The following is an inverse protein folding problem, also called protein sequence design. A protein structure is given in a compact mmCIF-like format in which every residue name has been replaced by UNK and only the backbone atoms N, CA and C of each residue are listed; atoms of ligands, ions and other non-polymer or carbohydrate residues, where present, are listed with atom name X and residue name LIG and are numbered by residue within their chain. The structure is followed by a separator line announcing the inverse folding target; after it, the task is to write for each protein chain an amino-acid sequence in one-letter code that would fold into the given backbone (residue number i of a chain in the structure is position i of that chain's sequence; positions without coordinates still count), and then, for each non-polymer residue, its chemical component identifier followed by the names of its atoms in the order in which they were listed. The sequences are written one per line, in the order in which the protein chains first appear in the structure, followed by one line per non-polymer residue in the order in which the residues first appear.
data_IF_883007712828
#
_entry.id   IF_883007712828
#
_cell.length_a   1.000
_cell.length_b   1.000
_cell.length_c   1.000
_cell.angle_alpha   90.00
_cell.angle_beta   90.00
_cell.angle_gamma   90.00
#
_symmetry.space_group_name_H-M   'P 1'
#
loop_
_entity.id
_entity.type
_entity.pdbx_description
1 polymer ?
#
# COMPACT_ATOMS: atom_id res chain seq x y z
N UNK A 1 -30.72 -5.73 13.58
CA UNK A 1 -30.20 -4.71 15.23
C UNK A 1 -30.08 -3.20 14.74
N UNK A 2 -30.42 -1.97 15.08
CA UNK A 2 -30.28 -1.17 15.09
C UNK A 2 -28.61 -1.10 15.43
N UNK A 3 -27.49 -0.42 14.89
CA UNK A 3 -26.74 -0.11 15.10
C UNK A 3 -26.38 1.41 16.06
N UNK A 4 -26.17 1.85 16.86
CA UNK A 4 -26.16 3.25 17.29
C UNK A 4 -24.81 3.50 16.42
N UNK A 5 -24.51 3.93 15.69
CA UNK A 5 -23.51 4.62 14.76
C UNK A 5 -22.75 5.87 15.69
N UNK A 6 -21.79 5.96 15.98
CA UNK A 6 -21.01 6.67 17.13
C UNK A 6 -20.28 7.55 16.10
N UNK A 7 -21.16 9.11 15.22
CA UNK A 7 -20.72 9.77 14.87
C UNK A 7 -19.17 10.79 15.01
N UNK A 8 -18.85 10.14 16.37
CA UNK A 8 -17.86 10.73 17.01
C UNK A 8 -16.17 10.57 16.26
N UNK A 9 -16.23 9.81 15.48
CA UNK A 9 -15.24 9.40 14.37
C UNK A 9 -15.27 10.64 13.55
N UNK A 10 -16.16 11.14 13.30
CA UNK A 10 -15.45 12.85 12.06
C UNK A 10 -15.21 13.52 12.37
N UNK A 11 -14.90 13.94 13.65
CA UNK A 11 -14.03 15.06 14.43
C UNK A 11 -12.43 14.58 14.61
N UNK A 12 -11.95 13.18 14.38
CA UNK A 12 -10.98 12.86 14.89
C UNK A 12 -10.17 12.18 13.31
N UNK A 13 -8.74 12.62 13.02
CA UNK A 13 -8.16 12.45 11.98
C UNK A 13 -8.19 11.42 11.53
N UNK A 14 -8.23 10.32 10.02
CA UNK A 14 -8.37 9.51 10.02
C UNK A 14 -7.07 8.54 10.29
N UNK A 15 -6.16 8.61 10.89
CA UNK A 15 -5.02 7.68 11.42
C UNK A 15 -5.44 7.77 12.58
N UNK A 16 -6.39 8.16 13.36
CA UNK A 16 -6.43 8.01 14.76
C UNK A 16 -7.86 7.36 15.11
N UNK A 17 -8.29 6.69 13.44
CA UNK A 17 -9.67 5.43 13.61
C UNK A 17 -9.29 4.13 14.39
N UNK A 18 -10.19 3.94 15.00
CA UNK A 18 -10.19 2.36 15.06
C UNK A 18 -10.86 1.41 14.26
N UNK A 19 -10.98 0.21 13.86
CA UNK A 19 -11.50 -0.68 12.77
C UNK A 19 -13.14 -0.65 13.40
N UNK A 20 -13.64 -0.12 14.46
CA UNK A 20 -14.94 0.33 14.58
C UNK A 20 -15.39 1.49 13.65
N UNK A 21 -14.47 2.64 14.10
CA UNK A 21 -14.43 3.98 13.55
C UNK A 21 -14.53 3.47 11.74
N UNK A 22 -14.12 2.85 11.26
CA UNK A 22 -13.34 2.45 9.89
C UNK A 22 -14.73 1.71 9.32
N UNK A 23 -15.74 1.11 10.14
CA UNK A 23 -16.90 0.68 9.65
C UNK A 23 -18.43 1.42 9.93
N UNK A 24 -18.20 2.42 10.64
CA UNK A 24 -19.29 3.19 11.50
C UNK A 24 -19.27 4.12 9.64
N UNK A 25 -17.99 4.68 9.56
CA UNK A 25 -17.41 5.21 8.06
C UNK A 25 -17.77 4.74 6.90
N UNK A 26 -17.73 3.40 6.77
CA UNK A 26 -18.60 2.61 5.80
C UNK A 26 -19.73 2.50 5.37
N UNK A 27 -20.30 2.64 6.42
CA UNK A 27 -21.68 2.66 6.84
C UNK A 27 -22.48 4.00 6.60
N UNK A 28 -21.98 4.52 6.94
CA UNK A 28 -22.45 6.14 6.91
C UNK A 28 -22.57 6.71 5.36
N UNK A 29 -21.06 6.20 4.69
CA UNK A 29 -20.83 6.59 3.41
C UNK A 29 -21.16 5.67 2.23
N UNK A 30 -22.42 4.74 3.03
CA UNK A 30 -23.08 3.22 1.78
C UNK A 30 -22.25 2.72 0.86
N UNK A 31 -20.95 2.34 1.39
CA UNK A 31 -20.27 1.61 1.00
C UNK A 31 -19.88 -0.21 1.17
N UNK A 32 -21.23 -0.40 1.51
CA UNK A 32 -21.17 -1.63 2.57
C UNK A 32 -20.69 -3.00 1.75
N UNK A 33 -20.47 -2.35 0.66
CA UNK A 33 -19.81 -4.00 -0.30
C UNK A 33 -18.49 -4.31 0.29
N UNK A 34 -17.44 -2.97 0.43
CA UNK A 34 -16.09 -2.94 0.94
C UNK A 34 -16.23 -3.46 2.32
N UNK A 35 -17.30 -3.72 3.12
CA UNK A 35 -16.91 -3.74 4.37
C UNK A 35 -16.47 -5.18 4.77
N UNK A 36 -16.81 -6.30 3.93
CA UNK A 36 -15.75 -7.80 4.42
C UNK A 36 -14.10 -7.59 3.89
N UNK A 37 -13.73 -6.81 3.36
CA UNK A 37 -12.45 -6.36 3.12
C UNK A 37 -11.64 -5.46 3.91
N UNK A 38 -12.42 -4.33 4.46
CA UNK A 38 -11.61 -3.26 5.97
C UNK A 38 -12.42 -4.49 7.17
N UNK A 39 -12.44 -5.58 7.45
CA UNK A 39 -13.00 -5.85 8.60
C UNK A 39 -12.06 -6.20 9.71
N UNK A 40 -10.92 -5.78 9.56
CA UNK A 40 -9.48 -5.36 10.18
C UNK A 40 -8.80 -4.73 10.11
N UNK A 41 -9.34 -3.51 9.48
CA UNK A 41 -8.42 -2.01 8.74
C UNK A 41 -9.01 -1.28 9.80
N UNK A 42 -7.80 -0.36 10.17
CA UNK A 42 -7.99 0.89 11.37
C UNK A 42 -7.90 1.82 10.54
N UNK A 43 -8.02 3.10 10.54
CA UNK A 43 -7.53 4.29 10.05
C UNK A 43 -6.17 4.28 9.10
N UNK A 44 -5.56 3.82 9.43
CA UNK A 44 -4.03 3.91 9.13
C UNK A 44 -3.79 2.73 7.53
N UNK A 45 -4.37 1.36 7.96
CA UNK A 45 -4.30 0.42 6.97
C UNK A 45 -5.38 0.95 5.89
N UNK A 46 -7.11 1.90 6.31
CA UNK A 46 -7.66 2.41 5.06
C UNK A 46 -6.72 3.71 4.26
N UNK A 47 -6.01 4.09 4.96
CA UNK A 47 -5.62 5.31 4.19
C UNK A 47 -4.53 4.74 2.97
N UNK A 48 -3.99 3.26 3.74
CA UNK A 48 -2.80 2.77 2.69
C UNK A 48 -3.47 2.05 1.62
N UNK A 49 -4.72 1.51 1.70
CA UNK A 49 -5.94 1.10 0.71
C UNK A 49 -5.73 1.93 -0.15
N UNK A 50 -6.16 3.14 0.32
CA UNK A 50 -7.16 4.13 -0.71
C UNK A 50 -5.56 4.48 -1.32
N UNK A 51 -4.38 4.78 -1.00
CA UNK A 51 -3.06 4.89 -1.32
C UNK A 51 -2.78 4.05 -2.90
N UNK A 52 -2.72 2.67 -2.36
CA UNK A 52 -2.89 1.56 -3.37
C UNK A 52 -3.58 1.67 -4.49
N UNK A 53 -4.90 1.67 -4.29
CA UNK A 53 -6.02 1.90 -5.36
C UNK A 53 -5.74 3.45 -6.10
N UNK A 54 -5.89 4.37 -5.41
CA UNK A 54 -4.99 5.62 -6.13
C UNK A 54 -3.59 5.29 -6.91
N UNK A 55 -2.86 4.45 -7.10
CA UNK A 55 -1.72 4.51 -7.90
C UNK A 55 -2.08 3.55 -9.23
N UNK A 56 -2.64 2.51 -8.49
CA UNK A 56 -3.18 1.66 -9.53
C UNK A 56 -4.73 1.22 -9.45
N UNK A 57 -5.42 2.17 -10.34
CA UNK A 57 -7.12 2.21 -9.76
C UNK A 57 -7.46 0.56 -10.80
N UNK A 58 -7.29 1.10 -12.05
CA UNK A 58 -7.65 -1.02 -12.33
C UNK A 58 -7.46 -1.93 -12.28
N UNK A 59 -6.04 -2.15 -11.99
CA UNK A 59 -5.95 -3.52 -11.31
C UNK A 59 -5.39 -3.57 -9.77
N UNK A 60 -5.93 -2.64 -9.08
CA UNK A 60 -6.10 -2.64 -7.38
C UNK A 60 -7.78 -3.11 -7.56
N UNK A 61 -8.51 -2.58 -8.79
CA UNK A 61 -10.20 -2.99 -8.31
C UNK A 61 -10.11 -4.44 -8.78
N UNK A 62 -9.95 -4.57 -9.97
CA UNK A 62 -9.64 -6.46 -10.25
C UNK A 62 -9.15 -7.29 -9.00
N UNK A 63 -8.09 -6.40 -8.04
CA UNK A 63 -7.83 -7.69 -7.44
C UNK A 63 -8.41 -7.30 -6.41
N UNK A 64 -9.21 -6.32 -5.67
CA UNK A 64 -10.22 -6.08 -4.69
C UNK A 64 -11.90 -6.97 -4.99
N UNK A 65 -12.27 -7.17 -6.52
CA UNK A 65 -13.11 -7.04 -7.14
C UNK A 65 -13.07 -8.91 -6.74
N UNK A 66 -11.93 -9.32 -7.54
CA UNK A 66 -11.45 -10.84 -7.02
C UNK A 66 -11.60 -11.48 -5.79
N UNK A 67 -10.68 -10.88 -4.85
CA UNK A 67 -10.82 -11.12 -3.52
C UNK A 67 -12.26 -11.04 -2.52
N UNK A 68 -12.84 -10.27 -3.16
CA UNK A 68 -14.49 -10.06 -2.11
C UNK A 68 -15.27 -11.14 -2.65
N UNK A 69 -15.13 -11.82 -3.94
CA UNK A 69 -16.08 -12.88 -4.96
C UNK A 69 -14.68 -13.97 -4.28
N UNK A 70 -13.90 -14.71 -4.02
CA UNK A 70 -13.79 -15.48 -3.96
C UNK A 70 -13.92 -15.75 -2.26
N UNK A 71 -14.20 -14.97 -1.31
CA UNK A 71 -14.18 -14.84 0.22
C UNK A 71 -15.53 -14.87 0.58
N UNK A 72 -16.37 -14.32 -0.30
CA UNK A 72 -17.94 -13.87 0.03
C UNK A 72 -19.00 -14.01 -1.55
N UNK A 73 -18.51 -14.45 -2.46
CA UNK A 73 -19.32 -14.32 -3.42
C UNK A 73 -19.68 -13.15 -3.72
N UNK A 74 -19.17 -12.04 -3.36
CA UNK A 74 -19.97 -10.41 -3.69
C UNK A 74 -19.37 -9.88 -5.01
N UNK A 75 -19.56 -9.38 -5.82
CA UNK A 75 -19.41 -8.59 -6.71
C UNK A 75 -19.62 -7.36 -6.31
N UNK A 76 -17.66 -6.27 -6.40
CA UNK A 76 -17.84 -5.17 -6.32
C UNK A 76 -18.65 -4.30 -7.27
N UNK A 77 -19.54 -3.62 -7.24
CA UNK A 77 -19.82 -2.43 -7.78
C UNK A 77 -18.66 -1.50 -8.31
N UNK A 78 -18.66 -1.67 -9.31
CA UNK A 78 -17.46 -0.21 -10.27
C UNK A 78 -17.56 1.37 -9.11
N UNK A 79 -19.23 1.47 -9.03
CA UNK A 79 -19.62 2.35 -8.55
C UNK A 79 -19.07 2.99 -7.01
N UNK A 80 -19.57 1.71 -6.74
CA UNK A 80 -18.79 2.04 -5.22
C UNK A 80 -17.30 1.96 -5.16
N UNK A 81 -16.74 1.28 -5.50
CA UNK A 81 -14.99 1.33 -5.78
C UNK A 81 -14.45 3.25 -6.23
N UNK A 82 -15.57 3.70 -7.34
CA UNK A 82 -15.32 5.05 -7.86
C UNK A 82 -15.67 6.15 -6.53
N UNK A 83 -16.78 6.17 -5.93
CA UNK A 83 -17.39 6.59 -4.43
C UNK A 83 -16.38 6.57 -3.55
N UNK A 84 -15.71 5.69 -2.72
CA UNK A 84 -14.90 5.20 -1.60
C UNK A 84 -13.58 5.99 -2.67
N UNK A 85 -13.17 6.03 -3.59
CA UNK A 85 -12.12 6.85 -4.10
C UNK A 85 -11.91 8.34 -3.68
N UNK A 86 -13.31 8.87 -4.06
CA UNK A 86 -13.65 10.40 -4.23
C UNK A 86 -13.99 10.73 -2.99
N UNK A 87 -14.58 9.41 -2.07
CA UNK A 87 -14.51 9.79 -0.55
C UNK A 87 -13.04 10.08 0.23
N UNK A 88 -12.26 9.07 -0.07
CA UNK A 88 -11.32 8.99 0.47
C UNK A 88 -10.26 10.25 0.05
N UNK A 89 -10.66 10.76 -1.41
CA UNK A 89 -9.49 11.51 -1.54
C UNK A 89 -10.10 13.12 -0.57
N UNK A 90 -11.17 12.99 -1.02
CA UNK A 90 -11.68 14.80 0.02
C UNK A 90 -10.92 14.45 1.59
N UNK A 91 -11.28 13.21 2.37
CA UNK A 91 -10.67 13.18 3.30
C UNK A 91 -9.15 13.27 3.97
N UNK A 92 -8.81 12.96 2.73
CA UNK A 92 -6.97 12.46 2.69
C UNK A 92 -6.63 14.29 2.45
N UNK A 93 -7.08 15.05 1.93
CA UNK A 93 -6.66 16.02 1.32
C UNK A 93 -6.69 17.17 2.60
N UNK A 94 -7.25 16.75 3.93
CA UNK A 94 -7.36 17.71 5.00
C UNK A 94 -5.67 17.43 6.29
N UNK A 95 -4.88 16.82 5.57
CA UNK A 95 -3.85 16.50 6.15
C UNK A 95 -2.74 17.59 5.69
N UNK A 96 -2.69 18.79 6.43
CA UNK A 96 -1.61 20.13 6.33
C UNK A 96 -0.27 18.85 6.21
N UNK A 97 0.09 18.81 5.28
CA UNK A 97 1.55 18.31 5.28
C UNK A 97 2.20 19.42 5.80
N UNK A 98 2.93 19.61 7.19
CA UNK A 98 3.57 19.96 8.44
C UNK A 98 4.71 19.74 8.21
N UNK A 99 5.78 19.95 7.19
CA UNK A 99 6.83 19.81 6.99
C UNK A 99 7.20 20.12 8.22
N UNK A 100 8.47 19.26 8.55
CA UNK A 100 8.97 19.41 9.73
C UNK A 100 9.54 20.58 9.15
N UNK A 101 9.41 21.72 10.08
CA UNK A 101 10.65 23.16 10.04
C UNK A 101 11.83 22.63 10.52
N UNK A 102 12.22 22.57 9.10
CA UNK A 102 13.71 22.29 8.88
C UNK A 102 14.29 23.28 10.54
N UNK A 103 15.33 22.41 11.15
CA UNK A 103 15.57 23.77 12.48
C UNK A 103 16.52 24.40 11.20
N UNK A 104 16.51 25.81 11.82
CA UNK A 104 17.17 26.81 11.54
C UNK A 104 18.92 25.99 10.95
N UNK A 105 19.47 26.21 10.14
CA UNK A 105 20.29 25.72 9.48
C UNK A 105 21.40 26.74 10.18
N UNK A 106 22.11 25.97 11.58
CA UNK A 106 23.31 26.28 12.02
C UNK A 106 24.05 26.61 11.32
N UNK A 107 24.64 27.68 11.05
CA UNK A 107 25.99 27.57 10.02
C UNK A 107 26.56 26.89 10.57
N UNK A 108 27.41 26.07 9.88
CA UNK A 108 28.83 25.06 10.34
C UNK A 108 29.54 25.59 10.11
N UNK A 109 30.86 26.01 11.21
CA UNK A 109 31.53 26.58 10.54
C UNK A 109 32.80 25.68 9.52
N UNK A 110 32.95 26.82 8.79
CA UNK A 110 33.45 26.62 7.28
C UNK A 110 34.90 25.89 7.70
N UNK A 111 35.02 24.55 7.49
CA UNK A 111 36.22 24.19 7.68
C UNK A 111 36.71 24.38 6.39
N UNK A 112 37.96 24.64 6.22
CA UNK A 112 39.06 25.09 5.44
C UNK A 112 38.55 23.61 4.50
N UNK A 113 38.56 23.48 3.29
CA UNK A 113 38.54 22.57 2.34
C UNK A 113 39.79 21.92 1.75
N UNK A 114 39.97 20.45 1.82
CA UNK A 114 41.09 19.89 2.03
C UNK A 114 40.17 19.57 0.12
N UNK A 115 41.81 20.45 -0.49
CA UNK A 115 41.64 19.67 -2.02
C UNK A 115 41.47 18.39 -2.44
N UNK A 116 40.11 18.50 -3.58
CA UNK A 116 39.14 17.47 -3.94
C UNK A 116 40.58 16.84 -4.51
N UNK A 117 41.00 15.07 -4.04
CA UNK A 117 41.16 14.61 -5.51
C UNK A 117 39.96 13.90 -6.28
N UNK A 118 39.86 14.40 -7.48
CA UNK A 118 39.12 14.38 -8.35
C UNK A 118 39.28 12.38 -8.24
N UNK A 119 38.37 11.66 -8.39
CA UNK A 119 38.39 9.94 -9.07
C UNK A 119 36.88 10.19 -8.99
N UNK A 120 36.73 9.47 -10.23
CA UNK A 120 35.21 9.14 -10.32
C UNK A 120 34.80 7.63 -9.41
N UNK A 121 33.60 7.65 -8.61
CA UNK A 121 33.33 6.82 -7.91
C UNK A 121 32.84 6.13 -8.87
N UNK A 122 33.67 5.29 -10.28
CA UNK A 122 33.28 3.85 -10.53
C UNK A 122 32.91 2.93 -9.43
N UNK A 123 31.45 2.73 -9.15
CA UNK A 123 31.06 1.39 -8.25
C UNK A 123 31.65 -0.06 -8.79
N UNK A 124 33.01 -0.07 -9.05
CA UNK A 124 33.35 -1.07 -9.22
C UNK A 124 33.14 -2.22 -8.55
N UNK A 125 32.06 -2.83 -8.76
CA UNK A 125 31.53 -4.45 -8.13
C UNK A 125 32.75 -5.47 -8.35
N UNK A 126 34.04 -5.50 -8.02
CA UNK A 126 34.57 -6.25 -8.01
C UNK A 126 34.06 -7.71 -7.17
N UNK A 127 33.15 -7.79 -7.90
CA UNK A 127 33.03 -9.71 -7.08
C UNK A 127 34.10 -10.29 -8.02
N UNK A 128 34.71 -10.71 -6.98
CA UNK A 128 36.02 -11.95 -7.74
C UNK A 128 35.24 -13.30 -7.81
N UNK A 129 34.23 -13.31 -7.88
CA UNK A 129 33.93 -14.59 -8.43
C UNK A 129 33.85 -15.04 -9.64
N UNK A 130 34.52 -16.52 -9.92
CA UNK A 130 34.37 -17.03 -11.14
C UNK A 130 32.75 -16.88 -11.91
N UNK A 131 32.69 -16.74 -13.03
CA UNK A 131 31.16 -16.89 -13.83
C UNK A 131 30.99 -18.14 -13.71
N UNK A 132 31.98 -19.13 -12.76
CA UNK A 132 30.94 -20.08 -12.51
C UNK A 132 30.43 -20.41 -11.52
N UNK A 133 30.57 -19.83 -10.23
CA UNK A 133 30.70 -18.89 -8.96
C UNK A 133 29.11 -18.77 -9.18
N UNK A 134 29.21 -17.54 -9.64
CA UNK A 134 28.20 -16.75 -10.17
C UNK A 134 26.99 -17.27 -10.68
N UNK A 135 27.08 -18.36 -11.84
CA UNK A 135 25.54 -19.81 -12.05
C UNK A 135 25.86 -19.95 -10.61
N UNK A 136 26.23 -20.93 -10.26
CA UNK A 136 26.07 -21.69 -9.15
C UNK A 136 25.11 -20.92 -7.83
N UNK A 137 25.33 -19.53 -7.39
CA UNK A 137 24.52 -18.93 -6.73
C UNK A 137 23.14 -18.31 -6.91
N UNK A 138 22.97 -18.38 -8.66
CA UNK A 138 21.60 -17.91 -9.72
C UNK A 138 20.62 -19.27 -9.29
N UNK A 139 21.62 -20.76 -9.78
CA UNK A 139 20.84 -22.13 -9.04
C UNK A 139 20.61 -22.04 -7.98
N UNK A 140 20.71 -21.64 -7.42
CA UNK A 140 20.22 -21.98 -5.50
C UNK A 140 19.14 -20.58 -5.44
N UNK A 141 18.31 -19.65 -6.27
CA UNK A 141 17.85 -18.62 -6.35
C UNK A 141 16.67 -18.59 -6.99
N UNK A 142 16.65 -20.12 -7.67
CA UNK A 142 15.18 -19.85 -8.34
C UNK A 142 14.48 -20.70 -7.33
N UNK A 143 13.34 -20.55 -7.08
CA UNK A 143 12.51 -21.56 -6.30
C UNK A 143 12.00 -22.73 -7.43
N UNK A 144 11.81 -23.79 -7.29
CA UNK A 144 11.66 -24.61 -7.50
C UNK A 144 9.98 -24.74 -8.04
N UNK A 145 9.61 -24.01 -9.39
CA UNK A 145 8.21 -24.22 -9.86
C UNK A 145 7.80 -25.34 -10.00
N UNK A 146 7.73 -26.32 -9.32
CA UNK A 146 7.26 -27.76 -9.80
C UNK A 146 5.21 -27.28 -10.37
N UNK A 147 6.01 -28.06 -11.72
CA UNK A 147 4.48 -28.31 -12.64
C UNK A 147 3.98 -29.11 -12.30
N UNK A 148 2.72 -28.49 -11.40
CA UNK A 148 1.47 -29.87 -11.82
C UNK A 148 0.89 -30.05 -13.27
N UNK A 149 1.23 -30.79 -13.82
CA UNK A 149 0.27 -31.59 -14.47
C UNK A 149 -1.23 -31.30 -14.68
N UNK A 150 -1.46 -30.95 -15.60
CA UNK A 150 -3.20 -31.14 -15.96
C UNK A 150 -3.34 -32.48 -16.45
N UNK A 151 -3.82 -33.63 -15.57
CA UNK A 151 -4.09 -34.76 -16.55
C UNK A 151 -5.96 -34.19 -17.08
N UNK A 152 -5.82 -34.26 -18.44
CA UNK A 152 -7.08 -34.56 -19.00
C UNK A 152 -7.30 -36.21 -18.90
N UNK A 153 -9.10 -36.02 -18.01
CA UNK A 153 -9.56 -37.85 -18.28
C UNK A 153 -11.01 -36.76 -19.29
N UNK A 154 -11.13 -37.50 -20.09
CA UNK A 154 -11.97 -37.48 -20.99
C UNK A 154 -13.30 -38.31 -20.10
N UNK A 155 -14.00 -38.15 -20.12
CA UNK A 155 -15.34 -39.14 -20.28
C UNK A 155 -16.68 -37.74 -20.85
#
# INVERSE_FOLDING_TARGET
TKRIISSNFKKRPIYNWTESDVFDFLFDQQLNELMPLCEKMDGQALVQLYKMCAAQRNETYVLLNNELQSTKEIKLPIGVYVRFLSIMERISTFVPIEFPVLPPIEEYPIYPSIPYLNQPCDIVITSNASPLQILQMLHNFVPSIKSKSYSKELI
#
